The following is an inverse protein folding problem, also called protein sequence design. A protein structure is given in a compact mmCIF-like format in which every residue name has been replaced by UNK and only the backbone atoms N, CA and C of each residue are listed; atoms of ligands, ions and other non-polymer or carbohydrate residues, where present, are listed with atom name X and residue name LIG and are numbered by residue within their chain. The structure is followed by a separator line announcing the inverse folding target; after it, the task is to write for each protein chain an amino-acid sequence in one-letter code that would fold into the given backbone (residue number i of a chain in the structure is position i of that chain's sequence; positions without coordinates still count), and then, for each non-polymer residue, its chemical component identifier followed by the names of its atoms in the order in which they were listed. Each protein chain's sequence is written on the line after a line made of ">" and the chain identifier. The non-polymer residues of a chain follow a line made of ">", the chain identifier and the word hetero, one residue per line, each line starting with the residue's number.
data_IF_218131983062
#
_entry.id   IF_218131983062
#
_cell.length_a   1.000
_cell.length_b   1.000
_cell.length_c   1.000
_cell.angle_alpha   90.00
_cell.angle_beta   90.00
_cell.angle_gamma   90.00
#
_symmetry.space_group_name_H-M   'P 1'
#
loop_
_entity.id
_entity.type
_entity.pdbx_description
1 polymer ?
#
# COMPACT_ATOMS: atom_id res chain seq x y z
N UNK A 1 -11.95 -32.16 3.22
CA UNK A 1 -13.26 -32.88 3.42
C UNK A 1 -13.23 -34.03 2.49
N UNK A 2 -13.58 -35.14 3.04
CA UNK A 2 -13.74 -36.79 2.64
C UNK A 2 -15.56 -36.77 2.47
N UNK A 3 -15.90 -37.83 1.50
CA UNK A 3 -17.30 -37.86 1.67
C UNK A 3 -16.91 -39.41 2.36
N UNK A 4 -18.36 -39.56 3.11
CA UNK A 4 -18.62 -40.66 3.47
C UNK A 4 -19.06 -42.31 2.70
N UNK A 5 -18.04 -43.29 2.83
CA UNK A 5 -18.47 -44.11 1.68
C UNK A 5 -20.66 -44.10 1.70
N UNK A 6 -20.90 -44.16 2.66
CA UNK A 6 -22.47 -44.02 2.49
C UNK A 6 -23.12 -42.94 1.52
N UNK A 7 -22.28 -42.10 1.42
CA UNK A 7 -23.06 -40.71 1.08
C UNK A 7 -23.69 -41.06 -0.66
N UNK A 8 -24.85 -40.33 -0.75
CA UNK A 8 -25.62 -40.10 -1.43
C UNK A 8 -25.19 -38.86 -2.38
N UNK A 9 -24.39 -38.95 -3.90
CA UNK A 9 -24.07 -37.94 -4.28
C UNK A 9 -25.18 -37.77 -5.60
N UNK A 10 -25.24 -36.67 -5.71
CA UNK A 10 -26.55 -36.55 -7.07
C UNK A 10 -25.88 -35.21 -7.78
N UNK A 11 -26.66 -35.27 -9.04
CA UNK A 11 -26.26 -33.60 -9.53
C UNK A 11 -27.29 -32.82 -9.49
N UNK A 12 -27.44 -31.70 -9.15
CA UNK A 12 -29.03 -30.82 -9.41
C UNK A 12 -28.26 -29.61 -10.39
N UNK A 13 -28.89 -29.79 -11.64
CA UNK A 13 -28.58 -28.49 -12.14
C UNK A 13 -26.73 -28.84 -13.18
N UNK A 14 -26.15 -28.03 -12.56
CA UNK A 14 -24.35 -28.36 -12.86
C UNK A 14 -24.17 -28.33 -11.84
N UNK A 15 -24.46 -28.92 -10.30
CA UNK A 15 -23.45 -29.13 -9.08
C UNK A 15 -23.82 -30.12 -8.45
N UNK A 16 -22.98 -30.72 -7.88
CA UNK A 16 -22.89 -31.73 -7.37
C UNK A 16 -23.12 -31.47 -5.92
N UNK A 17 -24.10 -32.29 -5.13
CA UNK A 17 -24.66 -32.51 -3.82
C UNK A 17 -24.43 -33.62 -3.30
N UNK A 18 -23.74 -33.85 -1.92
CA UNK A 18 -24.11 -34.90 -1.32
C UNK A 18 -24.60 -34.84 0.14
N UNK A 19 -25.37 -35.62 0.77
CA UNK A 19 -25.51 -35.58 1.80
C UNK A 19 -25.08 -35.81 2.74
N UNK A 20 -24.17 -36.48 2.75
CA UNK A 20 -22.98 -36.79 3.99
C UNK A 20 -21.42 -36.23 3.68
N UNK A 21 -20.78 -35.97 4.82
CA UNK A 21 -19.39 -35.30 3.85
C UNK A 21 -18.21 -34.90 6.06
N UNK A 22 -17.49 -35.53 5.97
CA UNK A 22 -16.81 -35.79 6.46
C UNK A 22 -15.76 -34.61 6.49
N UNK A 23 -15.43 -33.18 7.31
CA UNK A 23 -14.44 -31.87 7.39
C UNK A 23 -13.78 -32.41 8.08
N UNK A 24 -12.41 -31.94 7.78
CA UNK A 24 -10.85 -32.44 8.69
C UNK A 24 -11.59 -30.98 10.44
N UNK A 25 -10.53 -31.34 10.86
CA UNK A 25 -10.18 -30.10 12.03
C UNK A 25 -9.82 -28.90 10.90
N UNK A 26 -11.06 -27.79 12.35
CA UNK A 26 -10.94 -26.43 11.63
C UNK A 26 -9.73 -26.47 11.68
N UNK A 27 -8.42 -25.56 10.66
CA UNK A 27 -7.44 -25.18 10.14
C UNK A 27 -7.53 -23.33 9.84
N UNK A 28 -6.92 -23.18 10.66
CA UNK A 28 -7.35 -20.82 10.00
C UNK A 28 -6.41 -21.31 8.67
N UNK A 29 -6.60 -20.23 8.14
CA UNK A 29 -6.17 -20.07 6.30
C UNK A 29 -5.14 -19.64 6.54
N UNK A 30 -4.86 -19.39 7.07
CA UNK A 30 -3.35 -19.04 7.56
C UNK A 30 -2.12 -20.26 7.62
N UNK A 31 -2.70 -21.18 7.88
CA UNK A 31 -2.28 -22.62 8.62
C UNK A 31 -2.15 -23.41 7.37
N UNK A 32 -2.50 -23.25 6.12
CA UNK A 32 -3.09 -24.18 5.11
C UNK A 32 -1.52 -24.31 4.42
N UNK A 33 -1.40 -25.84 4.45
CA UNK A 33 -0.38 -26.24 3.32
C UNK A 33 -0.06 -25.38 2.21
N UNK A 34 -1.12 -25.33 1.24
CA UNK A 34 -1.59 -24.95 0.24
C UNK A 34 -0.42 -23.24 0.20
N UNK A 35 -0.17 -22.74 0.58
CA UNK A 35 0.92 -21.44 1.00
C UNK A 35 2.10 -21.60 0.92
N UNK A 36 2.97 -22.97 1.17
CA UNK A 36 4.07 -23.88 0.60
C UNK A 36 4.59 -23.89 -0.78
N UNK A 37 3.26 -23.49 -1.86
CA UNK A 37 3.63 -23.78 -2.98
C UNK A 37 3.84 -22.32 -3.45
N UNK A 38 4.70 -22.18 -4.13
CA UNK A 38 5.50 -20.52 -4.77
C UNK A 38 4.15 -20.37 -5.81
N UNK A 39 3.83 -21.44 -6.62
CA UNK A 39 2.98 -21.35 -8.09
C UNK A 39 1.43 -20.60 -7.53
N UNK A 40 0.99 -21.43 -6.56
CA UNK A 40 -0.04 -21.06 -5.46
C UNK A 40 0.02 -20.07 -5.46
N UNK A 41 1.39 -19.18 -4.15
CA UNK A 41 1.25 -18.27 -4.06
C UNK A 41 1.05 -17.00 -5.27
N UNK A 42 1.69 -17.09 -5.90
CA UNK A 42 1.67 -16.21 -7.14
C UNK A 42 0.59 -15.99 -8.01
N UNK A 43 -0.27 -17.53 -7.99
CA UNK A 43 -1.76 -17.20 -8.29
C UNK A 43 -2.54 -16.30 -7.70
N UNK A 44 -2.53 -16.88 -6.17
CA UNK A 44 -3.61 -15.73 -5.43
C UNK A 44 -3.23 -14.30 -4.77
N UNK A 45 -2.08 -14.09 -4.67
CA UNK A 45 -1.81 -12.69 -4.69
C UNK A 45 -2.03 -11.54 -6.11
N UNK A 46 -1.89 -12.48 -7.13
CA UNK A 46 -2.10 -12.06 -8.54
C UNK A 46 -3.92 -11.82 -8.60
N UNK A 47 -4.65 -12.58 -7.78
CA UNK A 47 -6.03 -12.08 -7.66
C UNK A 47 -6.78 -11.43 -6.81
N UNK A 48 -5.92 -11.00 -5.60
CA UNK A 48 -6.03 -10.52 -4.15
C UNK A 48 -4.35 -9.95 -3.46
N UNK A 49 -3.63 -8.89 -3.82
CA UNK A 49 -2.03 -8.83 -3.47
C UNK A 49 -2.60 -9.05 -1.54
N UNK A 50 -3.69 -8.43 -1.22
CA UNK A 50 -3.98 -8.58 0.63
C UNK A 50 -3.58 -10.43 0.90
N UNK A 51 -3.62 -11.06 0.08
CA UNK A 51 -3.55 -12.46 0.37
C UNK A 51 -1.77 -12.98 0.52
N UNK A 52 -0.85 -11.79 0.49
CA UNK A 52 0.08 -12.04 1.35
C UNK A 52 0.67 -12.31 2.25
N UNK A 53 -0.63 -11.33 3.40
CA UNK A 53 -0.52 -11.87 4.86
C UNK A 53 -0.68 -13.32 5.29
N UNK A 54 -1.11 -14.09 4.40
CA UNK A 54 -1.42 -15.30 5.05
C UNK A 54 0.15 -16.54 4.44
N UNK A 55 0.84 -15.90 4.14
CA UNK A 55 2.27 -16.51 3.73
C UNK A 55 3.33 -16.55 4.45
N UNK A 56 3.68 -17.26 5.44
CA UNK A 56 5.14 -17.26 5.93
C UNK A 56 5.99 -17.24 5.04
N UNK A 57 6.66 -15.62 5.67
CA UNK A 57 7.88 -15.33 4.73
C UNK A 57 8.06 -15.14 3.34
N UNK A 58 7.20 -14.56 2.73
CA UNK A 58 6.77 -14.49 1.08
C UNK A 58 8.12 -14.02 0.44
N UNK A 59 8.37 -14.98 -0.62
CA UNK A 59 9.64 -14.43 -1.80
C UNK A 59 9.52 -13.28 -1.95
N UNK A 60 10.56 -12.40 -2.44
CA UNK A 60 10.74 -11.46 -2.90
C UNK A 60 9.92 -11.08 -4.27
N UNK A 61 9.36 -12.11 -4.80
CA UNK A 61 8.55 -12.82 -6.28
C UNK A 61 7.20 -12.34 -6.31
N UNK A 62 7.02 -13.59 -4.94
CA UNK A 62 5.53 -13.22 -4.24
C UNK A 62 5.57 -11.59 -3.70
N UNK A 63 6.03 -10.68 -3.20
CA UNK A 63 6.12 -9.67 -2.36
C UNK A 63 5.82 -8.01 -3.59
N UNK A 64 6.58 -8.66 -4.66
CA UNK A 64 6.74 -8.03 -5.86
C UNK A 64 5.19 -8.13 -6.45
N UNK A 65 4.63 -9.09 -7.25
CA UNK A 65 3.59 -9.27 -7.35
C UNK A 65 2.12 -8.94 -6.31
N UNK A 66 2.68 -9.32 -4.79
CA UNK A 66 1.21 -8.37 -4.33
C UNK A 66 1.55 -6.54 -4.09
N UNK A 67 2.24 -6.49 -3.83
CA UNK A 67 2.51 -5.00 -4.17
C UNK A 67 2.39 -4.34 -5.83
N UNK A 68 2.35 -5.24 -6.76
CA UNK A 68 2.16 -4.29 -8.12
C UNK A 68 0.12 -4.74 -8.29
N UNK A 69 -0.35 -5.65 -7.21
CA UNK A 69 -1.48 -5.81 -7.47
C UNK A 69 -2.38 -5.15 -6.85
N UNK A 70 -1.83 -4.65 -5.43
CA UNK A 70 -2.09 -3.47 -4.81
C UNK A 70 -1.21 -3.10 -3.67
N UNK A 71 -0.75 -1.68 -3.73
CA UNK A 71 0.18 -1.56 -2.81
C UNK A 71 0.09 -1.21 -1.55
N UNK A 72 -1.08 -1.03 -1.13
CA UNK A 72 -1.07 -0.98 0.29
C UNK A 72 -1.08 -2.97 0.95
N UNK A 73 -0.41 -3.68 -0.18
CA UNK A 73 -0.31 -5.03 0.67
C UNK A 73 0.83 -4.78 1.00
N UNK A 74 2.01 -4.14 0.86
CA UNK A 74 2.98 -3.70 1.95
C UNK A 74 2.99 -3.71 3.21
N UNK A 75 1.60 -3.22 3.34
CA UNK A 75 1.45 -3.33 5.60
C UNK A 75 1.51 -4.78 5.76
N UNK A 76 1.38 -5.87 4.70
CA UNK A 76 1.56 -7.23 5.36
C UNK A 76 2.86 -7.50 5.11
N UNK A 77 4.03 -6.72 4.58
CA UNK A 77 4.88 -7.57 4.17
C UNK A 77 6.22 -7.41 5.02
N UNK A 78 6.70 -7.78 6.01
CA UNK A 78 7.76 -7.50 6.92
C UNK A 78 8.95 -7.22 6.42
N UNK A 79 9.73 -5.95 6.71
CA UNK A 79 10.91 -5.37 5.73
C UNK A 79 11.05 -5.68 4.73
N UNK A 80 10.08 -5.01 3.75
CA UNK A 80 10.18 -5.00 2.34
C UNK A 80 11.39 -4.72 1.70
N UNK A 81 12.14 -4.81 0.57
CA UNK A 81 13.50 -4.72 0.20
C UNK A 81 12.89 -3.07 -0.57
N UNK A 82 13.45 -2.67 -1.21
CA UNK A 82 13.57 -0.93 -1.78
C UNK A 82 12.77 -1.33 -2.95
N UNK A 83 12.76 -2.17 -3.72
CA UNK A 83 12.18 -2.65 -4.94
C UNK A 83 11.03 -2.95 -4.24
N UNK A 84 10.27 -3.57 -3.39
CA UNK A 84 8.89 -3.71 -3.34
C UNK A 84 8.71 -2.48 -3.11
N UNK A 85 8.72 -1.64 -2.24
CA UNK A 85 8.48 -0.48 -2.01
C UNK A 85 8.22 0.97 -2.86
N UNK A 86 9.48 0.47 -3.92
CA UNK A 86 9.29 1.53 -5.30
C UNK A 86 7.98 0.70 -6.27
N UNK A 87 8.25 -0.65 -6.30
CA UNK A 87 6.44 -1.05 -6.96
C UNK A 87 5.12 -0.76 -5.70
N UNK A 88 4.66 -0.61 -4.93
CA UNK A 88 4.13 -0.49 -4.12
C UNK A 88 4.05 1.14 -4.00
N UNK A 89 4.79 2.25 -3.98
CA UNK A 89 4.34 3.48 -3.82
C UNK A 89 3.99 3.86 -5.56
N UNK A 90 4.94 3.02 -6.44
CA UNK A 90 4.30 3.72 -8.07
C UNK A 90 2.99 3.25 -7.93
N UNK A 91 2.43 1.98 -7.63
CA UNK A 91 0.65 1.48 -7.83
C UNK A 91 0.22 2.67 -6.93
N UNK A 92 0.41 2.88 -5.68
CA UNK A 92 -0.47 3.77 -4.77
C UNK A 92 0.73 4.39 -3.78
N UNK A 93 0.33 5.57 -4.30
CA UNK A 93 1.51 6.19 -3.63
C UNK A 93 1.25 6.58 -1.93
N UNK A 94 0.01 6.97 -1.67
CA UNK A 94 -0.07 6.33 -0.04
C UNK A 94 0.44 5.23 0.48
N UNK A 95 1.15 4.13 -0.29
CA UNK A 95 1.58 3.59 0.31
C UNK A 95 2.83 3.06 1.36
N UNK A 96 3.12 5.15 0.79
CA UNK A 96 4.50 5.10 1.93
C UNK A 96 4.11 5.22 3.28
N UNK A 97 2.84 4.84 3.37
CA UNK A 97 2.46 5.44 5.02
C UNK A 97 3.08 4.22 5.97
N UNK A 98 2.53 2.72 5.33
CA UNK A 98 3.29 1.53 5.27
C UNK A 98 4.47 1.28 5.64
N UNK A 99 5.38 1.85 5.08
CA UNK A 99 7.29 1.97 4.78
C UNK A 99 7.65 2.58 5.94
N UNK A 100 8.35 1.72 6.59
CA UNK A 100 9.28 2.36 7.91
C UNK A 100 10.24 3.16 7.27
N UNK A 101 10.53 3.95 7.52
CA UNK A 101 11.88 5.26 6.87
C UNK A 101 12.56 4.82 5.82
N UNK A 102 11.18 4.89 4.61
CA UNK A 102 11.82 5.12 3.28
C UNK A 102 12.73 5.61 2.62
N UNK A 103 13.51 5.30 1.56
CA UNK A 103 14.54 5.99 0.89
C UNK A 103 14.28 7.52 0.35
N UNK A 104 14.72 8.47 -0.18
CA UNK A 104 14.40 9.80 -0.55
C UNK A 104 13.88 9.19 -1.76
N UNK A 105 14.27 8.29 -2.32
CA UNK A 105 14.03 7.66 -3.85
C UNK A 105 12.45 7.29 -4.02
N UNK A 106 12.27 6.42 -2.79
CA UNK A 106 10.78 6.73 -2.54
C UNK A 106 10.54 7.26 -2.23
N UNK A 107 10.35 8.48 -1.37
CA UNK A 107 9.45 9.52 -1.12
C UNK A 107 9.21 10.19 -2.13
N UNK A 108 10.78 10.85 -2.81
CA UNK A 108 10.13 11.15 -4.58
C UNK A 108 9.10 10.63 -5.33
N UNK A 109 9.12 9.55 -5.05
CA UNK A 109 8.31 8.30 -6.00
C UNK A 109 6.51 8.85 -5.59
N UNK A 110 6.22 8.37 -4.29
CA UNK A 110 5.52 8.60 -3.41
C UNK A 110 4.42 10.07 -3.78
N UNK A 111 5.73 11.18 -3.82
CA UNK A 111 5.04 12.38 -3.53
C UNK A 111 4.80 12.64 -4.95
N UNK A 112 5.66 12.15 -6.26
CA UNK A 112 5.05 12.07 -7.48
C UNK A 112 4.17 11.48 -8.01
N UNK A 113 3.38 10.47 -6.98
CA UNK A 113 2.67 9.39 -7.66
C UNK A 113 1.09 10.06 -6.92
N UNK A 114 1.36 10.95 -6.04
CA UNK A 114 0.50 11.22 -5.38
C UNK A 114 0.92 12.29 -4.11
N UNK A 115 0.56 14.03 -4.18
CA UNK A 115 1.26 14.79 -3.19
C UNK A 115 0.86 14.47 -2.02
N UNK A 116 -0.68 13.92 -1.84
CA UNK A 116 -0.91 14.23 -0.60
C UNK A 116 0.21 12.95 0.38
N UNK A 117 0.67 11.88 -0.23
CA UNK A 117 1.77 10.93 0.33
C UNK A 117 2.45 11.98 1.42
N UNK A 118 3.25 13.23 1.01
CA UNK A 118 3.98 14.08 1.71
C UNK A 118 3.52 14.11 2.99
N UNK A 119 1.98 13.93 3.83
CA UNK A 119 1.76 14.19 4.86
C UNK A 119 2.25 12.90 6.08
N UNK A 120 2.53 11.32 5.17
CA UNK A 120 3.39 10.49 5.85
C UNK A 120 4.82 10.42 5.79
N UNK A 121 5.40 11.69 5.55
CA UNK A 121 7.02 11.45 5.50
C UNK A 121 7.48 11.95 6.53
N UNK A 122 8.35 11.75 7.33
CA UNK A 122 8.84 12.29 8.16
C UNK A 122 9.96 13.04 7.75
N UNK A 123 9.95 15.07 8.00
CA UNK A 123 10.99 15.73 7.44
C UNK A 123 11.43 15.76 6.07
N UNK A 124 10.45 15.61 5.06
CA UNK A 124 10.39 15.00 3.70
C UNK A 124 11.67 16.58 2.68
N UNK A 125 12.52 16.00 2.34
CA UNK A 125 13.61 17.04 1.79
C UNK A 125 12.97 17.92 0.57
N UNK A 126 13.61 19.22 0.75
CA UNK A 126 12.97 20.25 -0.55
C UNK A 126 12.69 19.55 -1.80
N UNK A 127 13.44 18.41 -2.13
CA UNK A 127 13.19 17.77 -3.18
C UNK A 127 11.79 17.02 -3.49
N UNK A 128 11.18 16.82 -2.48
CA UNK A 128 9.93 15.99 -2.05
C UNK A 128 9.05 16.19 -1.34
N UNK A 129 9.38 17.64 -1.14
CA UNK A 129 8.25 18.89 -0.82
C UNK A 129 7.85 19.43 -2.22
N UNK A 130 8.72 20.02 -3.19
CA UNK A 130 8.23 20.56 -4.16
C UNK A 130 8.01 19.80 -5.25
N UNK A 131 8.05 18.08 -4.95
CA UNK A 131 7.54 17.53 -6.46
C UNK A 131 6.08 16.88 -5.38
N UNK A 132 5.82 17.24 -4.12
CA UNK A 132 4.29 17.19 -3.70
C UNK A 132 3.51 18.33 -4.17
N UNK A 133 4.22 19.67 -4.06
CA UNK A 133 3.44 21.12 -3.89
C UNK A 133 3.14 21.40 -5.76
N UNK A 134 4.28 20.96 -6.28
CA UNK A 134 3.79 20.83 -8.02
C UNK A 134 2.62 20.22 -8.62
N UNK A 135 2.45 18.75 -7.66
CA UNK A 135 1.10 17.88 -7.86
C UNK A 135 0.24 19.05 -7.27
N UNK A 136 0.17 19.14 -6.57
CA UNK A 136 -1.34 19.51 -5.56
C UNK A 136 -0.68 20.39 -4.34
N UNK A 137 -0.79 21.83 -4.50
CA UNK A 137 -0.38 23.18 -3.88
C UNK A 137 -0.88 22.97 -2.75
N UNK A 138 -2.13 22.68 -2.44
CA UNK A 138 -2.62 22.66 -0.85
C UNK A 138 -2.22 21.68 0.22
N UNK A 139 -1.51 20.87 -0.51
CA UNK A 139 -0.41 19.68 0.14
C UNK A 139 0.46 20.57 1.17
N UNK A 140 0.96 22.23 0.50
CA UNK A 140 1.75 23.05 1.26
C UNK A 140 1.49 23.10 3.05
N UNK A 141 0.68 22.98 3.46
CA UNK A 141 -0.96 22.78 4.84
C UNK A 141 0.07 21.64 5.53
N UNK A 142 0.28 20.61 4.99
CA UNK A 142 1.14 19.51 5.54
C UNK A 142 3.13 19.54 5.93
N UNK A 143 3.24 20.80 5.11
CA UNK A 143 4.64 20.95 5.49
C UNK A 143 5.38 21.81 6.65
N UNK A 144 6.07 21.68 7.22
CA UNK A 144 6.41 21.57 8.47
C UNK A 144 7.61 22.84 7.69
N UNK A 145 7.57 24.30 7.94
CA UNK A 145 8.57 25.32 7.69
C UNK A 145 9.18 25.09 6.28
N UNK A 146 8.26 25.58 5.05
CA UNK A 146 8.18 25.08 3.65
C UNK A 146 9.46 26.47 3.53
N UNK A 147 10.43 26.09 2.39
CA UNK A 147 11.17 26.83 1.61
C UNK A 147 10.70 27.85 0.93
N UNK A 148 11.11 29.41 1.01
CA UNK A 148 10.59 30.23 -0.15
C UNK A 148 10.31 29.66 -1.72
N UNK A 149 11.27 28.52 -2.24
CA UNK A 149 10.88 28.51 -3.26
C UNK A 149 9.63 27.05 -3.17
N UNK A 150 9.73 26.56 -2.25
CA UNK A 150 8.02 25.20 -2.09
C UNK A 150 6.81 26.30 -2.51
N UNK A 151 6.95 27.86 -1.33
CA UNK A 151 5.76 28.45 -0.75
C UNK A 151 5.28 28.69 -2.49
N UNK A 152 6.26 29.48 -3.17
CA UNK A 152 6.31 29.95 -4.83
C UNK A 152 5.84 28.65 -5.43
N UNK A 153 6.09 28.29 -5.73
CA UNK A 153 5.80 26.85 -6.60
C UNK A 153 4.33 26.40 -5.64
N UNK A 154 3.82 26.15 -4.58
CA UNK A 154 2.25 26.09 -3.90
C UNK A 154 1.51 27.30 -4.80
N UNK A 155 1.76 28.47 -4.52
CA UNK A 155 0.61 29.70 -5.14
C UNK A 155 0.73 29.38 -6.51
N UNK A 156 1.75 29.09 -7.48
CA UNK A 156 1.55 29.11 -8.42
C UNK A 156 0.83 28.06 -9.21
N UNK A 157 0.61 27.00 -8.35
CA UNK A 157 0.07 25.62 -8.80
C UNK A 157 -1.28 25.93 -8.29
N UNK A 158 -1.64 26.28 -7.10
CA UNK A 158 -3.17 27.21 -6.20
C UNK A 158 -2.65 28.72 -6.03
N UNK A 159 -3.27 29.44 -6.21
CA UNK A 159 -3.15 30.36 -6.21
C UNK A 159 -3.67 30.88 -4.64
N UNK A 160 -5.02 30.03 -4.52
CA UNK A 160 -6.03 30.32 -3.50
C UNK A 160 -5.14 30.18 -1.59
N UNK A 161 -3.48 28.64 -2.16
CA UNK A 161 -2.90 28.39 -0.58
C UNK A 161 -2.57 29.23 -0.30
N UNK A 162 -2.30 30.97 -0.80
CA UNK A 162 -1.59 31.86 0.13
C UNK A 162 -2.06 32.33 1.37
N UNK A 163 -3.44 31.76 1.71
CA UNK A 163 -4.10 31.81 3.04
C UNK A 163 -3.64 30.73 3.90
N UNK A 164 -2.82 29.47 3.42
CA UNK A 164 -2.06 28.82 4.35
C UNK A 164 -0.70 29.12 4.66
N UNK A 165 -0.19 30.15 3.96
CA UNK A 165 0.87 30.55 4.13
C UNK A 165 1.14 31.72 4.76
N UNK A 166 0.45 32.81 4.60
CA UNK A 166 0.08 33.77 5.55
C UNK A 166 -0.24 33.38 7.23
N UNK A 167 -1.76 32.29 7.10
CA UNK A 167 -1.44 31.61 8.84
C UNK A 167 -0.43 31.36 9.19
N UNK A 168 1.15 30.59 8.04
CA UNK A 168 2.20 30.41 8.73
C UNK A 168 3.01 31.44 9.47
N UNK A 169 2.98 32.76 8.24
CA UNK A 169 3.95 33.94 9.06
C UNK A 169 3.43 34.76 9.57
N UNK A 170 1.85 34.66 10.67
CA UNK A 170 1.12 35.31 11.00
C UNK A 170 1.58 34.47 12.44
N UNK A 171 1.38 33.34 12.49
CA UNK A 171 1.57 32.66 13.80
C UNK A 171 2.98 32.80 14.47
N UNK A 172 3.99 32.72 13.82
CA UNK A 172 5.12 33.77 13.68
C UNK A 172 5.84 34.62 14.69
N UNK A 173 4.61 35.72 13.98
CA UNK A 173 4.41 37.05 14.73
C UNK A 173 4.51 37.28 15.79
N UNK A 174 3.66 35.97 16.77
CA UNK A 174 3.26 36.37 17.64
C UNK A 174 3.66 35.59 19.14
N UNK A 175 5.30 34.90 18.44
CA UNK A 175 6.58 34.16 19.24
C UNK A 175 7.35 35.07 19.84
#
# INVERSE_FOLDING_TARGET
>A
MQLEDDCQVYIEKNKFKADKFTLSSRIGISSMDVWNDESFCIKAVKQNGFTVQYIDKPSEAIQLEAAKQDGRAIQYIDKPSEAVQMVAVKQYGLAIKYINNPSEAVQLTAAKQYGYAIQYIDKPSEAVQLEAVKQIGSVIQYIDKPSEAVQLEAVKQNGCVIEYIEKYILIKKIE
#
